data_IF_603420774674
#
_entry.id   IF_603420774674
#
_cell.length_a   1.000
_cell.length_b   1.000
_cell.length_c   1.000
_cell.angle_alpha   90.00
_cell.angle_beta   90.00
_cell.angle_gamma   90.00
#
_symmetry.space_group_name_H-M   'P 1'
#
loop_
_entity.id
_entity.type
_entity.pdbx_description
1 polymer ?
#
# COMPACT_ATOMS: atom_id res chain seq x y z
N UNK A 1 -6.80 13.37 28.80
CA UNK A 1 -5.82 12.80 28.02
C UNK A 1 -6.42 14.18 26.99
N UNK A 2 -5.84 15.10 26.77
CA UNK A 2 -6.59 16.37 25.48
C UNK A 2 -5.00 16.75 24.24
N UNK A 3 -4.18 15.96 24.49
CA UNK A 3 -3.11 16.57 23.92
C UNK A 3 -2.44 15.57 22.78
N UNK A 4 -3.19 14.50 22.35
CA UNK A 4 -2.62 13.34 21.73
C UNK A 4 -3.40 13.55 19.90
N UNK A 5 -2.91 13.91 19.17
CA UNK A 5 -3.01 14.01 17.55
C UNK A 5 -3.76 12.10 17.08
N UNK A 6 -4.59 12.10 17.06
CA UNK A 6 -5.08 10.87 15.81
C UNK A 6 -4.60 10.88 14.82
N UNK A 7 -3.62 9.98 14.54
CA UNK A 7 -3.09 9.83 13.24
C UNK A 7 -3.60 8.51 12.38
N UNK A 8 -4.06 8.61 11.72
CA UNK A 8 -4.62 7.68 10.52
C UNK A 8 -3.63 7.74 9.06
N UNK A 9 -2.70 6.18 9.48
CA UNK A 9 -1.40 6.29 8.48
C UNK A 9 -2.00 4.61 7.52
N UNK A 10 -2.56 4.33 6.78
CA UNK A 10 -2.38 3.28 6.07
C UNK A 10 -1.64 3.01 5.12
N UNK A 11 -0.36 2.96 5.73
CA UNK A 11 0.87 2.71 5.00
C UNK A 11 0.90 1.21 5.14
N UNK A 12 0.71 0.91 3.99
CA UNK A 12 1.12 -0.84 3.08
C UNK A 12 2.72 -1.24 2.74
N UNK A 13 3.14 -0.11 2.07
CA UNK A 13 4.33 -0.03 1.42
C UNK A 13 5.46 -0.52 1.96
N UNK A 14 5.94 0.08 3.25
CA UNK A 14 6.70 -0.43 4.19
C UNK A 14 6.76 -1.81 4.43
N UNK A 15 6.03 -2.40 4.56
CA UNK A 15 5.22 -3.92 4.74
C UNK A 15 4.94 -4.70 3.80
N UNK A 16 5.13 -4.31 2.35
CA UNK A 16 4.51 -4.95 1.54
C UNK A 16 3.12 -5.83 1.35
N UNK A 17 2.43 -5.68 2.14
CA UNK A 17 1.09 -6.33 2.57
C UNK A 17 -0.14 -4.98 2.59
N UNK A 18 -0.64 -5.64 1.60
CA UNK A 18 -1.64 -4.18 0.82
C UNK A 18 -2.96 -4.13 2.00
N UNK A 19 -3.18 -5.32 3.10
CA UNK A 19 -3.57 -5.52 4.29
C UNK A 19 -3.80 -4.68 5.32
N UNK A 20 -2.68 -4.04 5.41
CA UNK A 20 -2.18 -2.90 6.78
C UNK A 20 -2.94 -1.56 5.79
N UNK A 21 -3.34 -1.05 4.28
CA UNK A 21 -4.49 -0.39 4.55
C UNK A 21 -5.25 -0.78 5.22
N UNK A 22 -6.38 -1.94 4.74
CA UNK A 22 -7.34 -2.45 5.30
C UNK A 22 -7.70 -2.20 6.97
N UNK A 23 -6.45 -2.59 7.11
CA UNK A 23 -6.05 -2.95 9.02
C UNK A 23 -6.03 -1.53 9.73
N UNK A 24 -5.44 -0.40 8.81
CA UNK A 24 -5.32 0.60 9.44
C UNK A 24 -6.71 1.11 9.36
N UNK A 25 -8.05 1.09 8.47
CA UNK A 25 -9.07 1.95 8.85
C UNK A 25 -10.01 0.79 9.34
N UNK A 26 -10.05 -0.11 9.53
CA UNK A 26 -10.50 -1.28 10.77
C UNK A 26 -9.89 -1.39 12.60
N UNK A 27 -8.84 -0.53 12.46
CA UNK A 27 -8.39 -0.38 13.63
C UNK A 27 -9.12 1.12 13.86
N UNK A 28 -9.41 1.96 13.11
CA UNK A 28 -9.73 3.27 13.71
C UNK A 28 -11.29 3.11 13.58
N UNK A 29 -12.04 2.18 13.12
CA UNK A 29 -13.50 2.02 13.67
C UNK A 29 -13.67 1.20 15.24
N UNK A 30 -12.16 0.38 15.71
CA UNK A 30 -12.50 -0.23 16.50
C UNK A 30 -11.60 0.63 18.01
N UNK A 31 -11.22 1.57 17.70
CA UNK A 31 -10.86 2.24 18.54
C UNK A 31 -11.72 3.37 19.25
N UNK A 32 -11.73 3.65 20.44
CA UNK A 32 -12.56 4.70 21.49
C UNK A 32 -12.82 6.00 20.23
N UNK A 33 -14.08 6.27 20.09
CA UNK A 33 -14.03 7.78 19.51
C UNK A 33 -13.90 8.95 20.61
N UNK A 34 -13.13 9.87 20.22
CA UNK A 34 -13.37 10.94 21.04
C UNK A 34 -13.72 12.19 20.01
N UNK A 35 -14.30 13.17 20.03
CA UNK A 35 -14.74 13.92 19.47
C UNK A 35 -14.02 15.55 19.79
N UNK A 36 -13.20 15.29 20.62
CA UNK A 36 -12.42 16.33 21.33
C UNK A 36 -11.07 16.37 20.62
N UNK A 37 -10.93 14.83 20.00
CA UNK A 37 -9.50 14.73 19.70
C UNK A 37 -9.60 14.83 17.90
N UNK A 38 -8.69 15.52 17.77
CA UNK A 38 -7.91 15.98 16.37
C UNK A 38 -7.57 14.47 15.44
N UNK A 39 -8.34 14.10 14.54
CA UNK A 39 -7.92 13.47 13.87
C UNK A 39 -7.28 13.68 12.42
N UNK A 40 -6.28 13.36 11.88
CA UNK A 40 -5.60 13.52 10.64
C UNK A 40 -5.56 12.30 9.75
N UNK A 41 -5.96 12.44 8.38
CA UNK A 41 -6.24 11.05 7.75
C UNK A 41 -4.56 10.82 6.33
N UNK A 42 -3.97 10.61 6.64
CA UNK A 42 -2.77 10.45 5.46
C UNK A 42 -3.00 10.04 4.16
N UNK A 43 -3.09 10.80 3.35
CA UNK A 43 -3.53 9.96 1.98
C UNK A 43 -2.43 8.98 1.29
N UNK A 44 -2.66 7.85 1.60
CA UNK A 44 -1.89 6.73 1.03
C UNK A 44 -2.85 5.92 -0.42
N UNK A 45 -1.80 5.93 -1.57
CA UNK A 45 -2.68 4.95 -2.76
C UNK A 45 -2.56 3.49 -1.93
N UNK A 46 -4.30 3.07 -2.36
CA UNK A 46 -4.14 1.91 -2.46
C UNK A 46 -3.93 1.04 -3.46
N UNK A 47 -3.61 -0.39 -3.24
CA UNK A 47 -3.23 -1.10 -3.82
C UNK A 47 -3.90 -2.14 -4.28
N UNK A 48 -4.80 -1.69 -5.44
CA UNK A 48 -5.79 -2.57 -6.35
C UNK A 48 -5.27 -3.58 -7.50
N UNK A 49 -4.22 -4.59 -6.79
CA UNK A 49 -3.57 -5.22 -7.52
C UNK A 49 -2.66 -4.73 -8.59
N UNK A 50 -2.82 -3.61 -9.49
CA UNK A 50 -2.25 -3.01 -10.27
C UNK A 50 -0.72 -3.11 -10.01
N UNK A 51 0.09 -2.81 -9.17
CA UNK A 51 1.44 -2.90 -8.74
C UNK A 51 2.16 -4.48 -8.74
N UNK A 52 1.38 -5.44 -8.32
CA UNK A 52 1.25 -6.91 -9.32
C UNK A 52 1.21 -6.86 -10.26
N UNK A 53 0.48 -6.43 -10.97
CA UNK A 53 0.22 -6.44 -12.90
C UNK A 53 1.63 -5.77 -13.57
N UNK A 54 2.00 -4.34 -13.06
CA UNK A 54 3.06 -4.01 -13.36
C UNK A 54 4.57 -4.65 -12.79
N UNK A 55 4.72 -5.60 -12.20
CA UNK A 55 5.84 -6.37 -11.80
C UNK A 55 5.73 -7.66 -12.89
N UNK A 56 4.66 -8.41 -12.87
CA UNK A 56 4.03 -9.46 -13.36
C UNK A 56 5.14 -9.19 -15.22
N UNK A 57 4.08 -7.57 -15.29
CA UNK A 57 4.40 -7.30 -16.68
C UNK A 57 5.76 -6.58 -17.00
N UNK A 58 6.43 -6.37 -16.32
CA UNK A 58 8.03 -5.66 -16.55
C UNK A 58 9.11 -7.28 -16.22
N UNK A 59 8.63 -8.65 -15.29
CA UNK A 59 9.19 -9.58 -15.40
C UNK A 59 8.65 -10.11 -16.80
N UNK A 60 7.67 -10.04 -17.19
CA UNK A 60 7.84 -10.68 -18.83
C UNK A 60 8.70 -9.58 -19.91
N UNK A 61 8.19 -8.53 -19.85
CA UNK A 61 9.05 -7.92 -20.23
C UNK A 61 10.86 -7.89 -20.36
N UNK A 62 11.47 -8.60 -19.39
CA UNK A 62 12.63 -8.20 -18.78
C UNK A 62 12.90 -10.46 -20.10
N UNK A 63 12.09 -11.05 -19.68
CA UNK A 63 12.40 -12.57 -20.17
C UNK A 63 11.71 -12.51 -21.48
N UNK A 64 11.33 -11.10 -22.64
CA UNK A 64 10.98 -11.58 -24.01
C UNK A 64 12.39 -10.71 -24.33
N UNK A 65 12.61 -9.88 -23.93
CA UNK A 65 14.25 -9.21 -24.61
C UNK A 65 15.37 -10.04 -24.09
N UNK A 66 15.09 -10.84 -23.06
CA UNK A 66 16.70 -11.91 -23.35
C UNK A 66 16.24 -13.17 -24.17
N UNK A 67 15.20 -13.77 -24.28
CA UNK A 67 14.71 -14.29 -25.23
C UNK A 67 15.39 -14.03 -26.62
N UNK A 68 14.56 -13.07 -26.82
CA UNK A 68 15.14 -11.98 -28.48
C UNK A 68 17.12 -12.12 -28.42
N UNK A 69 17.65 -12.12 -27.71
CA UNK A 69 18.91 -11.57 -27.59
C UNK A 69 19.41 -13.05 -28.00
N UNK A 70 19.02 -14.30 -27.35
CA UNK A 70 19.77 -15.59 -27.61
C UNK A 70 19.13 -15.82 -29.31
N UNK A 71 18.46 -15.60 -29.78
CA UNK A 71 18.10 -15.99 -31.13
C UNK A 71 19.00 -15.06 -32.43
N UNK A 72 20.06 -14.28 -32.06
CA UNK A 72 20.67 -13.90 -32.91
C UNK A 72 22.15 -14.08 -33.44
N UNK A 73 22.47 -15.14 -32.94
CA UNK A 73 23.61 -16.01 -32.47
C UNK A 73 23.30 -17.14 -33.02
#
# INVERSE_FOLDING_TARGET
>A
MSKTLRLVYPDWQSGNRTEYYDGAFFLKQLIPQNDEQKEVQVTVEHNNGDLLKKMVFMVNLKSSITSKKQKKY
#
